data_IF_712658368080
#
_entry.id   IF_712658368080
#
_cell.length_a   1.000
_cell.length_b   1.000
_cell.length_c   1.000
_cell.angle_alpha   90.00
_cell.angle_beta   90.00
_cell.angle_gamma   90.00
#
_symmetry.space_group_name_H-M   'P 1'
#
loop_
_entity.id
_entity.type
_entity.pdbx_description
1 polymer ?
#
# COMPACT_ATOMS: atom_id res chain seq x y z
N UNK A 1 38.31 -71.03 13.29
CA UNK A 1 37.68 -71.08 12.12
C UNK A 1 37.16 -69.93 11.81
N UNK A 2 37.15 -69.74 10.14
CA UNK A 2 36.90 -68.23 9.58
C UNK A 2 36.07 -66.95 9.88
N UNK A 3 36.36 -66.02 9.44
CA UNK A 3 35.69 -65.04 8.58
C UNK A 3 34.79 -64.38 9.66
N UNK A 4 34.29 -62.90 9.19
CA UNK A 4 34.45 -61.40 8.55
C UNK A 4 34.29 -60.43 8.44
N UNK A 5 35.20 -59.72 8.34
CA UNK A 5 35.02 -58.18 7.84
C UNK A 5 33.27 -57.65 7.70
N UNK A 6 33.41 -56.20 8.83
CA UNK A 6 33.15 -55.20 7.70
C UNK A 6 32.68 -54.26 8.77
N UNK A 7 33.45 -52.53 8.66
CA UNK A 7 32.66 -51.46 9.65
C UNK A 7 32.01 -50.62 8.74
N UNK A 8 31.03 -49.84 9.44
CA UNK A 8 30.12 -48.70 8.69
C UNK A 8 30.41 -47.45 9.64
N UNK A 9 30.77 -46.95 9.19
CA UNK A 9 30.67 -45.57 9.44
C UNK A 9 29.36 -44.60 9.79
N UNK A 10 28.81 -43.84 10.82
CA UNK A 10 28.24 -42.78 10.75
C UNK A 10 28.11 -42.17 11.45
N UNK A 11 28.89 -41.03 11.01
CA UNK A 11 28.73 -39.35 11.33
C UNK A 11 28.45 -38.47 12.11
N UNK A 12 29.29 -37.97 13.10
CA UNK A 12 28.84 -36.61 14.52
C UNK A 12 28.77 -35.84 13.49
N UNK A 13 27.31 -35.16 13.41
CA UNK A 13 26.83 -33.99 13.38
C UNK A 13 27.39 -33.28 14.34
N UNK A 14 27.86 -32.12 14.36
CA UNK A 14 28.23 -30.98 15.03
C UNK A 14 27.49 -29.86 14.81
N UNK A 15 26.54 -29.88 15.36
CA UNK A 15 25.17 -28.56 15.75
C UNK A 15 25.89 -27.50 16.40
N UNK A 16 26.06 -26.36 15.32
CA UNK A 16 26.79 -24.91 15.31
C UNK A 16 25.45 -24.53 15.95
N UNK A 17 24.66 -24.16 16.88
CA UNK A 17 23.65 -23.24 17.17
C UNK A 17 24.55 -21.63 17.17
N UNK A 18 24.37 -21.27 15.96
CA UNK A 18 24.60 -19.41 15.95
C UNK A 18 23.13 -19.11 16.48
N UNK A 19 23.10 -18.21 18.07
CA UNK A 19 22.19 -17.84 18.31
C UNK A 19 22.47 -16.25 17.71
N UNK A 20 21.77 -16.22 16.41
CA UNK A 20 22.21 -14.46 16.26
C UNK A 20 20.80 -13.58 16.75
N UNK A 21 21.20 -12.71 18.14
CA UNK A 21 20.55 -12.16 18.67
C UNK A 21 20.26 -10.68 17.78
N UNK A 22 19.63 -10.52 16.45
CA UNK A 22 19.16 -9.78 15.99
C UNK A 22 18.27 -8.96 17.04
N UNK A 23 18.94 -7.47 17.60
CA UNK A 23 18.03 -6.59 18.03
C UNK A 23 16.98 -5.97 16.96
N UNK A 24 16.03 -6.53 16.96
CA UNK A 24 14.57 -5.64 16.42
C UNK A 24 14.02 -4.89 16.92
N UNK A 25 15.11 -3.37 16.50
CA UNK A 25 14.58 -2.67 16.76
C UNK A 25 12.87 -2.83 16.56
N UNK A 26 11.90 -3.14 17.46
CA UNK A 26 10.69 -2.45 17.21
C UNK A 26 10.22 -1.37 16.55
N UNK A 27 9.82 -0.79 15.14
CA UNK A 27 9.00 0.20 14.94
C UNK A 27 8.05 -0.25 15.38
N UNK A 28 7.26 0.99 16.31
CA UNK A 28 6.22 0.52 16.42
C UNK A 28 5.18 1.37 15.51
N UNK A 29 4.88 0.09 15.36
CA UNK A 29 4.07 0.29 14.05
C UNK A 29 2.77 1.19 14.81
N UNK A 30 2.49 2.23 15.03
CA UNK A 30 1.79 2.73 15.97
C UNK A 30 0.04 2.30 15.47
N UNK A 31 -0.22 1.87 16.13
CA UNK A 31 -1.52 1.02 16.68
C UNK A 31 -2.79 2.36 15.94
N UNK A 32 -3.18 2.24 15.03
CA UNK A 32 -3.76 2.76 14.27
C UNK A 32 -4.70 3.88 15.34
N UNK A 33 -5.07 5.19 15.91
CA UNK A 33 -6.16 5.55 16.55
C UNK A 33 -7.22 5.07 15.73
N UNK A 34 -8.26 4.91 16.72
CA UNK A 34 -9.72 4.83 16.04
C UNK A 34 -9.55 6.25 15.49
N UNK A 35 -10.08 6.22 13.55
CA UNK A 35 -10.20 6.91 13.01
C UNK A 35 -11.57 7.64 13.65
N UNK A 36 -11.55 8.82 13.40
CA UNK A 36 -13.04 9.72 13.53
C UNK A 36 -13.19 10.45 12.37
N UNK A 37 -14.29 10.31 11.85
CA UNK A 37 -14.36 11.46 10.77
C UNK A 37 -15.29 12.31 11.21
N UNK A 38 -14.48 14.02 11.13
CA UNK A 38 -14.92 14.49 11.72
C UNK A 38 -15.71 15.12 10.56
N UNK A 39 -16.82 15.51 10.66
CA UNK A 39 -17.94 15.92 10.13
C UNK A 39 -18.51 17.39 10.16
N UNK A 40 -17.51 17.97 10.87
CA UNK A 40 -17.25 19.69 10.78
C UNK A 40 -16.04 19.83 9.63
N UNK A 41 -15.31 19.17 8.81
CA UNK A 41 -14.69 19.50 8.34
C UNK A 41 -15.36 20.27 7.08
N UNK A 42 -14.58 20.95 6.00
CA UNK A 42 -15.23 21.72 5.00
C UNK A 42 -14.37 21.57 3.85
N UNK A 43 -14.70 21.50 2.32
CA UNK A 43 -14.18 21.15 1.27
C UNK A 43 -13.02 21.89 1.42
N UNK A 44 -11.99 21.68 1.04
CA UNK A 44 -10.30 22.37 1.13
C UNK A 44 -10.77 23.31 -0.64
N UNK A 45 -9.40 24.24 -0.77
CA UNK A 45 -9.64 24.65 -2.10
C UNK A 45 -8.96 23.71 -2.98
N UNK A 46 -10.14 23.50 -4.07
CA UNK A 46 -9.72 22.55 -4.85
C UNK A 46 -9.17 23.18 -6.10
N UNK A 47 -8.27 23.19 -6.79
CA UNK A 47 -6.84 23.29 -7.71
C UNK A 47 -7.11 22.39 -8.96
N UNK A 48 -7.52 23.28 -9.87
CA UNK A 48 -7.61 22.62 -11.65
C UNK A 48 -6.57 22.85 -12.13
N UNK A 49 -6.07 21.48 -12.96
CA UNK A 49 -4.76 21.39 -13.61
C UNK A 49 -3.90 22.29 -14.63
N UNK A 50 -4.70 23.42 -14.48
CA UNK A 50 -4.00 24.53 -14.79
C UNK A 50 -3.07 25.39 -14.01
N UNK A 51 -3.74 25.34 -12.84
CA UNK A 51 -3.05 25.76 -11.57
C UNK A 51 -2.07 24.70 -10.99
N UNK A 52 -2.12 23.52 -10.99
CA UNK A 52 -1.72 22.69 -10.42
C UNK A 52 -0.30 21.88 -11.34
N UNK A 53 -0.55 22.06 -12.42
CA UNK A 53 0.63 21.79 -13.43
C UNK A 53 0.48 19.87 -13.64
N UNK A 54 -0.84 19.31 -12.62
CA UNK A 54 -1.00 17.76 -12.76
C UNK A 54 -1.37 17.53 -14.38
N UNK A 55 -0.53 16.12 -14.67
CA UNK A 55 -0.95 15.65 -15.76
C UNK A 55 -1.82 14.27 -15.75
N UNK A 56 -2.83 14.13 -15.57
CA UNK A 56 -3.85 12.87 -15.03
C UNK A 56 -3.40 12.00 -16.63
N UNK A 57 -3.31 12.29 -17.59
CA UNK A 57 -3.97 11.60 -18.63
C UNK A 57 -2.90 10.02 -18.69
N UNK A 58 -1.76 9.86 -17.87
CA UNK A 58 -1.31 8.70 -17.83
C UNK A 58 -2.01 7.78 -16.90
N UNK A 59 -2.86 8.18 -16.06
CA UNK A 59 -3.10 7.57 -14.74
C UNK A 59 -4.87 6.70 -15.51
N UNK A 60 -5.45 7.56 -16.73
CA UNK A 60 -6.65 7.05 -17.16
C UNK A 60 -6.62 5.84 -17.36
N UNK A 61 -5.10 5.20 -17.92
CA UNK A 61 -5.39 3.89 -17.79
C UNK A 61 -5.68 2.77 -16.45
N UNK A 62 -5.77 3.39 -15.98
CA UNK A 62 -5.90 2.57 -14.45
C UNK A 62 -7.43 2.75 -14.15
N UNK A 63 -8.13 3.71 -14.56
CA UNK A 63 -9.35 3.57 -14.49
C UNK A 63 -10.32 2.74 -15.67
N UNK A 64 -10.75 1.75 -15.02
CA UNK A 64 -11.31 0.53 -15.89
C UNK A 64 -13.33 1.01 -16.04
N UNK A 65 -14.06 0.23 -16.70
CA UNK A 65 -15.33 0.07 -16.54
C UNK A 65 -15.50 -0.43 -15.06
N UNK A 66 -16.86 -0.39 -14.38
CA UNK A 66 -17.23 -0.80 -13.69
C UNK A 66 -17.47 -2.82 -13.47
N UNK A 67 -16.69 -3.11 -12.28
CA UNK A 67 -16.57 -4.30 -12.55
C UNK A 67 -15.12 -5.49 -12.95
N UNK A 68 -14.43 -4.26 -13.21
CA UNK A 68 -13.03 -4.81 -14.14
C UNK A 68 -12.12 -4.29 -13.59
N UNK A 69 -11.70 -5.31 -12.94
CA UNK A 69 -10.30 -5.46 -12.01
C UNK A 69 -9.08 -4.54 -12.23
N UNK A 70 -8.26 -3.45 -11.89
CA UNK A 70 -7.30 -2.78 -12.34
C UNK A 70 -6.02 -3.55 -12.71
N UNK A 71 -5.79 -2.73 -14.31
CA UNK A 71 -4.75 -3.81 -14.72
C UNK A 71 -3.10 -3.29 -13.98
N UNK A 72 -2.11 -4.61 -14.04
CA UNK A 72 -1.15 -4.88 -13.73
C UNK A 72 -0.77 -4.59 -12.30
N UNK A 73 -2.39 -4.89 -11.79
CA UNK A 73 -2.05 -4.96 -9.96
C UNK A 73 -1.39 -5.72 -8.97
N UNK A 74 0.07 -6.09 -9.55
CA UNK A 74 0.78 -6.98 -8.79
C UNK A 74 2.66 -6.58 -9.02
N UNK A 75 2.62 -5.75 -10.06
CA UNK A 75 4.01 -5.25 -10.34
C UNK A 75 4.69 -4.37 -9.77
N UNK A 76 3.39 -3.65 -8.86
CA UNK A 76 4.10 -1.78 -8.09
C UNK A 76 3.42 -1.84 -6.95
N UNK A 77 2.96 -3.11 -6.38
CA UNK A 77 2.01 -2.86 -5.33
C UNK A 77 2.89 -2.78 -3.81
N UNK A 78 2.20 -1.34 -3.53
CA UNK A 78 2.70 -0.82 -2.21
C UNK A 78 1.48 -1.43 -1.35
N UNK A 79 2.08 -1.52 0.29
CA UNK A 79 1.24 -1.64 1.11
C UNK A 79 0.51 -0.28 1.27
N UNK A 80 -1.00 -0.49 1.33
CA UNK A 80 -1.59 0.94 1.64
C UNK A 80 -1.57 1.15 2.85
N UNK A 81 -1.19 0.60 3.92
CA UNK A 81 -1.07 0.93 5.82
C UNK A 81 0.47 1.12 5.66
N UNK A 82 1.42 1.71 5.10
CA UNK A 82 2.53 1.63 4.82
C UNK A 82 3.07 3.00 4.17
N UNK A 83 2.26 3.95 4.28
CA UNK A 83 2.64 5.44 2.98
C UNK A 83 3.50 6.06 3.94
N UNK A 84 4.60 5.54 5.06
CA UNK A 84 6.23 6.34 5.41
C UNK A 84 6.73 7.40 4.99
N UNK A 85 6.55 8.68 5.16
CA UNK A 85 7.41 9.38 4.39
C UNK A 85 9.05 9.79 5.19
N UNK A 86 9.69 9.14 3.74
CA UNK A 86 11.45 9.36 4.35
C UNK A 86 11.71 10.80 4.32
N UNK A 87 11.37 11.48 3.46
CA UNK A 87 11.69 13.00 3.36
C UNK A 87 10.50 13.58 3.15
N UNK A 88 10.85 15.26 3.65
CA UNK A 88 9.66 16.34 3.55
C UNK A 88 9.07 16.48 1.93
N UNK A 89 7.97 16.90 2.27
CA UNK A 89 7.40 16.88 0.87
C UNK A 89 6.25 17.83 0.68
N UNK A 90 5.65 18.86 0.26
CA UNK A 90 4.48 19.46 -0.30
C UNK A 90 3.58 18.00 -0.68
N UNK A 91 2.94 17.64 0.11
CA UNK A 91 1.60 16.30 -0.67
C UNK A 91 0.87 17.40 -0.99
N UNK A 92 0.19 16.52 -2.05
CA UNK A 92 -0.98 16.88 -3.03
C UNK A 92 -1.29 15.61 -3.79
N UNK A 93 -2.83 15.41 -3.46
CA UNK A 93 -3.83 14.73 -3.53
C UNK A 93 -4.55 15.24 -4.87
N UNK A 94 -4.91 13.96 -6.05
CA UNK A 94 -5.55 14.42 -7.15
C UNK A 94 -6.49 13.37 -7.82
N UNK A 95 -7.63 14.16 -7.59
CA UNK A 95 -8.52 13.05 -8.58
C UNK A 95 -8.16 12.61 -10.16
N UNK A 96 -8.07 11.31 -10.02
CA UNK A 96 -8.04 10.63 -10.92
C UNK A 96 -9.33 10.33 -11.77
N UNK A 97 -10.28 9.91 -11.14
CA UNK A 97 -11.46 9.44 -11.71
C UNK A 97 -12.46 8.79 -10.99
N UNK A 98 -13.59 8.16 -11.08
CA UNK A 98 -14.60 7.31 -10.66
C UNK A 98 -15.48 6.77 -11.40
N UNK A 99 -15.41 4.95 -10.70
CA UNK A 99 -15.82 3.81 -11.50
C UNK A 99 -17.27 3.62 -11.01
N UNK A 100 -17.85 4.38 -9.91
CA UNK A 100 -19.12 3.99 -9.77
C UNK A 100 -20.16 4.80 -9.51
N UNK A 101 -21.20 4.42 -9.03
CA UNK A 101 -22.18 5.59 -8.58
C UNK A 101 -22.64 5.72 -7.28
N UNK A 102 -21.55 5.88 -6.56
CA UNK A 102 -21.72 6.74 -5.41
C UNK A 102 -21.21 8.24 -5.04
N UNK A 103 -21.39 8.93 -4.53
CA UNK A 103 -21.17 10.36 -3.88
C UNK A 103 -20.33 10.20 -2.85
N UNK A 104 -19.18 9.93 -3.06
CA UNK A 104 -17.91 9.48 -2.28
C UNK A 104 -17.50 10.74 -1.51
N UNK A 105 -16.74 10.23 -0.33
CA UNK A 105 -15.81 11.41 0.08
C UNK A 105 -14.68 10.80 0.47
N UNK A 106 -13.43 12.10 0.44
CA UNK A 106 -11.93 10.84 1.08
C UNK A 106 -11.43 11.86 1.84
N UNK A 107 -10.83 11.57 2.96
CA UNK A 107 -10.16 12.28 4.18
C UNK A 107 -9.00 11.85 4.26
N UNK A 108 -8.16 12.35 4.61
CA UNK A 108 -6.53 11.45 5.21
C UNK A 108 -6.50 11.86 6.38
N UNK A 109 -5.54 11.55 6.69
CA UNK A 109 -4.67 11.58 8.63
C UNK A 109 -3.21 11.22 8.43
N UNK A 110 -2.65 12.21 8.71
CA UNK A 110 -0.99 12.43 8.64
C UNK A 110 -0.53 12.04 10.38
N UNK A 111 0.08 11.06 10.87
CA UNK A 111 0.24 10.60 12.03
C UNK A 111 1.89 10.72 12.07
N UNK A 112 2.18 10.88 13.31
CA UNK A 112 4.35 10.49 13.72
C UNK A 112 4.69 12.18 13.75
N UNK A 113 5.56 12.45 12.92
CA UNK A 113 6.45 13.95 12.66
C UNK A 113 5.40 15.08 12.44
N UNK A 114 4.47 14.77 11.62
CA UNK A 114 3.65 15.75 10.84
C UNK A 114 2.09 14.89 11.95
N UNK A 115 1.02 15.71 12.66
CA UNK A 115 0.09 15.49 13.09
C UNK A 115 -1.33 16.26 12.21
N UNK A 116 -1.77 15.45 11.72
CA UNK A 116 -2.87 16.36 10.63
C UNK A 116 -3.80 15.52 10.05
N UNK A 117 -5.10 15.85 10.11
CA UNK A 117 -6.57 14.89 9.27
C UNK A 117 -6.97 15.94 8.57
N UNK A 118 -7.83 15.70 7.77
CA UNK A 118 -8.82 16.57 7.08
C UNK A 118 -9.50 16.08 5.81
N UNK A 119 -10.48 16.62 5.55
CA UNK A 119 -11.49 16.23 3.90
C UNK A 119 -10.04 16.30 2.69
N UNK A 120 -10.28 15.66 1.93
CA UNK A 120 -9.65 15.35 0.17
C UNK A 120 -10.82 15.94 -0.64
N UNK A 121 -11.85 15.23 -0.35
CA UNK A 121 -13.07 15.49 -1.15
C UNK A 121 -14.13 15.35 -0.79
N UNK A 122 -15.15 16.49 -0.66
CA UNK A 122 -16.72 16.43 0.30
C UNK A 122 -17.67 15.37 -0.59
N UNK A 123 -17.35 15.79 -2.02
CA UNK A 123 -17.87 14.78 -3.11
C UNK A 123 -17.14 14.61 -4.11
N UNK A 124 -17.30 13.33 -3.89
CA UNK A 124 -16.39 12.54 -5.26
C UNK A 124 -17.65 12.61 -6.60
N UNK A 125 -17.33 13.31 -7.37
CA UNK A 125 -18.38 12.69 -8.58
C UNK A 125 -17.80 13.18 -9.74
N UNK A 126 -17.67 12.72 -11.36
CA UNK A 126 -17.29 13.26 -12.55
C UNK A 126 -18.11 13.58 -13.36
N UNK A 127 -17.83 15.09 -14.02
CA UNK A 127 -18.65 14.92 -15.13
C UNK A 127 -18.16 15.12 -16.18
N UNK A 128 -18.71 14.66 -17.74
CA UNK A 128 -18.22 14.45 -18.74
C UNK A 128 -17.50 13.41 -19.18
N UNK A 129 -16.57 13.61 -20.59
CA UNK A 129 -15.67 12.72 -21.24
C UNK A 129 -14.90 11.78 -20.71
N UNK A 130 -15.30 10.48 -20.32
CA UNK A 130 -14.26 9.70 -19.38
C UNK A 130 -15.12 9.45 -18.17
N UNK A 131 -15.93 10.00 -17.73
CA UNK A 131 -16.45 10.23 -16.24
C UNK A 131 -17.70 9.24 -16.26
N UNK A 132 -18.04 7.66 -15.59
CA UNK A 132 -18.65 6.73 -15.71
C UNK A 132 -19.94 7.50 -15.36
N UNK A 133 -20.55 8.38 -14.77
CA UNK A 133 -21.85 9.71 -14.53
C UNK A 133 -22.02 11.14 -15.07
N UNK A 134 -23.16 11.50 -15.22
CA UNK A 134 -22.87 12.69 -15.39
C UNK A 134 -23.70 13.67 -14.55
N UNK A 135 -23.05 13.30 -13.64
CA UNK A 135 -23.95 14.22 -12.11
C UNK A 135 -24.45 15.12 -12.17
N UNK A 136 -23.49 16.50 -12.92
CA UNK A 136 -23.76 17.92 -13.02
C UNK A 136 -23.41 18.91 -11.77
N UNK A 137 -23.71 19.83 -11.99
CA UNK A 137 -23.18 20.71 -10.33
C UNK A 137 -21.74 20.72 -10.41
N UNK A 138 -21.64 20.29 -9.09
CA UNK A 138 -20.10 20.51 -8.70
C UNK A 138 -19.10 19.50 -8.63
N UNK A 139 -19.38 18.73 -9.40
CA UNK A 139 -18.50 17.63 -9.98
C UNK A 139 -17.12 17.66 -10.05
N UNK A 140 -16.33 17.09 -9.99
CA UNK A 140 -14.91 17.10 -10.12
C UNK A 140 -14.43 17.11 -11.42
N UNK A 141 -13.71 17.50 -11.95
CA UNK A 141 -12.60 17.18 -13.39
C UNK A 141 -11.84 16.61 -13.03
N UNK A 142 -11.27 15.43 -13.65
CA UNK A 142 -10.37 14.64 -13.62
C UNK A 142 -9.24 15.55 -13.41
N UNK A 143 -8.08 15.28 -12.57
CA UNK A 143 -7.04 16.05 -12.77
C UNK A 143 -7.22 16.99 -11.59
N UNK A 144 -8.04 17.44 -10.75
CA UNK A 144 -8.79 18.33 -10.24
C UNK A 144 -8.15 17.67 -8.71
N UNK A 145 -7.13 19.06 -7.96
CA UNK A 145 -6.21 18.33 -6.76
C UNK A 145 -6.18 19.15 -5.44
N UNK A 146 -6.06 18.88 -4.45
CA UNK A 146 -6.33 19.40 -3.23
C UNK A 146 -4.86 19.29 -2.50
N UNK A 147 -4.08 20.33 -2.21
CA UNK A 147 -3.20 20.17 -1.10
C UNK A 147 -3.06 19.74 0.12
N UNK A 148 -2.23 18.89 0.29
CA UNK A 148 -2.35 18.54 2.13
C UNK A 148 -1.02 19.64 2.73
N UNK A 149 -0.34 20.12 1.99
CA UNK A 149 1.05 20.90 2.56
C UNK A 149 2.24 20.48 2.82
N UNK A 150 2.80 21.17 3.82
CA UNK A 150 4.43 20.34 3.90
C UNK A 150 3.82 19.15 4.50
N UNK A 151 4.49 17.91 4.50
CA UNK A 151 4.41 16.95 5.32
C UNK A 151 5.56 16.34 5.90
N UNK A 152 6.32 16.37 6.78
CA UNK A 152 7.72 16.05 7.72
C UNK A 152 7.76 14.43 7.27
N UNK A 153 9.31 14.26 6.94
CA UNK A 153 9.52 13.02 7.33
C UNK A 153 10.00 12.39 8.68
N UNK A 154 9.39 10.68 8.46
CA UNK A 154 8.57 10.10 9.88
C UNK A 154 7.47 10.30 9.75
N UNK A 155 6.34 10.53 8.69
CA UNK A 155 5.25 10.85 9.13
C UNK A 155 4.40 9.56 8.24
N UNK A 156 3.27 8.79 8.77
CA UNK A 156 2.47 7.94 7.73
C UNK A 156 1.47 8.72 7.26
N UNK A 157 0.98 8.34 6.49
CA UNK A 157 -0.22 8.70 5.53
C UNK A 157 -1.31 7.98 5.59
N UNK A 158 -2.97 7.96 6.04
CA UNK A 158 -3.46 6.86 5.92
C UNK A 158 -4.75 7.92 5.08
N UNK A 159 -5.63 6.88 4.76
CA UNK A 159 -6.86 7.33 3.59
C UNK A 159 -7.82 6.77 4.38
N UNK A 160 -9.29 7.69 4.44
CA UNK A 160 -10.10 7.31 4.58
C UNK A 160 -11.52 7.50 3.71
N UNK A 161 -12.16 6.93 2.80
CA UNK A 161 -13.07 6.69 2.16
C UNK A 161 -14.46 6.47 2.55
N UNK A 162 -15.78 7.40 2.85
CA UNK A 162 -16.45 7.38 3.28
C UNK A 162 -17.77 7.31 2.19
N UNK A 163 -18.04 6.11 2.08
CA UNK A 163 -19.07 5.25 1.14
C UNK A 163 -20.65 6.16 0.48
N UNK A 164 -20.56 6.40 -0.12
CA UNK A 164 -21.68 7.80 -0.84
C UNK A 164 -21.78 8.38 0.43
N UNK A 165 -20.90 9.23 1.05
CA UNK A 165 -21.23 9.96 2.22
C UNK A 165 -21.51 11.50 1.98
N UNK A 166 -21.55 11.72 0.80
CA UNK A 166 -22.49 13.28 0.82
C UNK A 166 -24.28 12.85 0.86
N UNK A 167 -24.46 11.17 0.52
CA UNK A 167 -26.03 11.30 0.62
C UNK A 167 -26.33 10.42 1.92
N UNK A 168 -25.42 9.55 2.34
CA UNK A 168 -25.96 9.16 3.52
C UNK A 168 -25.12 9.57 4.77
N UNK A 169 -24.59 10.20 5.10
CA UNK A 169 -23.71 11.21 5.80
C UNK A 169 -23.52 10.19 6.80
N UNK A 170 -23.51 9.99 8.09
CA UNK A 170 -22.98 9.53 9.65
C UNK A 170 -23.74 8.24 9.12
N UNK A 171 -24.36 7.67 8.57
CA UNK A 171 -24.85 6.05 8.51
C UNK A 171 -23.66 5.62 7.36
N UNK A 172 -23.11 6.38 6.63
CA UNK A 172 -22.02 5.79 5.97
C UNK A 172 -21.13 5.40 6.28
N UNK A 173 -20.76 4.34 4.92
CA UNK A 173 -19.28 3.25 5.86
C UNK A 173 -18.04 4.06 5.87
N UNK A 174 -17.69 3.86 6.22
CA UNK A 174 -15.95 4.06 6.27
C UNK A 174 -15.22 2.84 5.73
N UNK A 175 -14.29 3.24 5.36
CA UNK A 175 -12.68 2.41 4.73
C UNK A 175 -11.99 3.11 4.56
N UNK A 176 -10.85 2.34 5.62
CA UNK A 176 -9.28 3.05 5.43
C UNK A 176 -8.64 1.99 4.62
N UNK A 177 -7.15 2.67 4.61
CA UNK A 177 -5.61 2.07 4.31
C UNK A 177 -5.98 0.62 5.21
N UNK A 178 -5.96 0.84 6.34
CA UNK A 178 -5.96 -0.08 7.27
C UNK A 178 -7.16 -1.29 7.02
N UNK A 179 -6.78 -2.78 6.92
CA UNK A 179 -7.73 -3.64 6.72
C UNK A 179 -8.09 -3.76 7.85
N UNK A 180 -7.67 -3.81 8.90
CA UNK A 180 -8.03 -3.62 10.38
C UNK A 180 -9.16 -2.90 10.74
N UNK A 181 -9.14 -1.90 10.65
CA UNK A 181 -9.49 -0.62 10.57
C UNK A 181 -11.11 -0.79 9.77
N UNK A 182 -11.55 -1.46 8.90
CA UNK A 182 -12.16 -1.84 7.99
C UNK A 182 -13.50 -2.54 8.99
N UNK A 183 -14.63 -2.37 9.26
CA UNK A 183 -15.84 -2.95 9.74
C UNK A 183 -15.93 -4.29 9.63
N UNK A 184 -15.81 -4.89 7.86
CA UNK A 184 -15.90 -5.64 7.78
C UNK A 184 -14.72 -6.81 7.77
N UNK A 185 -13.03 -5.98 7.89
CA UNK A 185 -11.66 -6.69 7.98
C UNK A 185 -11.24 -6.84 6.92
N UNK A 186 -11.85 -6.39 5.56
CA UNK A 186 -11.26 -7.14 4.34
C UNK A 186 -10.74 -5.53 3.90
N UNK A 187 -10.01 -5.49 2.42
CA UNK A 187 -9.41 -4.32 2.47
C UNK A 187 -9.98 -3.61 1.41
N UNK A 188 -10.26 -2.38 1.49
CA UNK A 188 -10.77 -1.81 0.89
C UNK A 188 -10.15 -0.58 0.32
N UNK A 189 -8.85 -0.21 0.00
CA UNK A 189 -8.06 0.40 -0.86
C UNK A 189 -6.77 -0.49 -1.21
N UNK A 190 -6.31 -0.47 -2.19
CA UNK A 190 -4.96 -0.37 -2.93
C UNK A 190 -4.29 0.56 -3.84
N UNK A 191 -2.88 0.38 -3.62
CA UNK A 191 -1.73 1.13 -3.36
C UNK A 191 -0.99 0.73 -4.89
N UNK A 192 -0.50 1.44 -5.69
CA UNK A 192 0.35 1.14 -6.94
C UNK A 192 1.75 2.19 -6.81
N UNK A 193 2.94 2.17 -7.05
CA UNK A 193 3.45 3.26 -7.46
C UNK A 193 3.75 3.08 -8.77
N UNK A 194 3.61 4.61 -9.41
CA UNK A 194 3.24 4.35 -10.94
C UNK A 194 4.39 6.01 -11.19
N UNK A 195 4.77 5.63 -12.21
CA UNK A 195 6.15 6.90 -12.47
C UNK A 195 6.71 7.52 -10.78
N UNK A 196 6.26 8.61 -10.53
CA UNK A 196 7.09 9.19 -9.51
C UNK A 196 6.24 9.72 -8.03
N UNK A 197 4.49 8.76 -8.78
CA UNK A 197 3.50 9.30 -7.58
C UNK A 197 3.17 8.00 -6.88
N UNK A 198 2.28 7.58 -6.18
CA UNK A 198 1.26 6.80 -6.25
C UNK A 198 -0.24 7.00 -6.34
N UNK A 199 -0.65 5.84 -7.29
CA UNK A 199 -2.15 5.20 -7.75
C UNK A 199 -2.51 4.78 -6.15
N UNK A 200 -3.70 5.45 -5.62
CA UNK A 200 -4.73 4.90 -4.42
C UNK A 200 -5.77 4.84 -5.46
N UNK A 201 -6.26 3.39 -5.07
CA UNK A 201 -7.72 3.46 -5.78
C UNK A 201 -8.75 2.62 -4.73
N UNK A 202 -10.30 2.64 -4.32
CA UNK A 202 -10.67 2.42 -3.41
C UNK A 202 -11.75 1.56 -3.86
N UNK A 203 -12.40 0.55 -3.06
CA UNK A 203 -13.68 -0.15 -2.96
C UNK A 203 -14.28 0.79 -2.29
N UNK A 204 -15.89 0.42 -2.43
CA UNK A 204 -16.97 1.54 -1.39
C UNK A 204 -18.10 0.73 -0.70
N UNK A 205 -18.40 -0.40 -1.48
CA UNK A 205 -18.96 -1.63 -1.17
C UNK A 205 -18.68 -2.40 0.05
N UNK A 206 -19.49 -2.63 1.47
CA UNK A 206 -19.44 -3.39 2.07
C UNK A 206 -19.66 -4.52 1.83
N UNK A 207 -18.43 -5.68 2.05
CA UNK A 207 -18.57 -7.31 2.57
C UNK A 207 -17.82 -7.44 1.32
N UNK A 208 -17.88 -9.08 1.56
CA UNK A 208 -16.60 -9.89 0.52
C UNK A 208 -17.31 -9.83 -1.42
N UNK A 209 -17.08 -10.20 -2.40
CA UNK A 209 -16.80 -10.51 -3.79
C UNK A 209 -18.41 -11.12 -3.42
N UNK A 210 -19.13 -10.01 -4.28
CA UNK A 210 -20.81 -10.29 -4.54
C UNK A 210 -21.28 -11.26 -3.03
N UNK A 211 -21.19 -10.83 -2.08
CA UNK A 211 -21.60 -11.18 -0.89
C UNK A 211 -23.02 -10.38 -1.23
N UNK A 212 -24.28 -11.09 -0.53
CA UNK A 212 -25.00 -10.88 -0.06
C UNK A 212 -26.19 -11.14 1.19
N UNK A 213 -26.85 -10.29 1.31
CA UNK A 213 -27.47 -10.68 2.79
C UNK A 213 -26.48 -10.55 3.87
N UNK A 214 -27.13 -10.38 5.42
CA UNK A 214 -26.70 -9.73 6.51
C UNK A 214 -25.38 -10.47 7.16
N UNK A 215 -24.18 -9.62 6.99
CA UNK A 215 -22.86 -10.33 7.68
C UNK A 215 -23.18 -10.50 9.04
N UNK A 216 -22.90 -12.51 9.77
CA UNK A 216 -22.97 -12.63 10.42
C UNK A 216 -22.02 -12.21 11.95
N UNK A 217 -21.08 -11.55 11.22
CA UNK A 217 -19.92 -10.97 12.51
C UNK A 217 -20.18 -9.77 12.89
N UNK A 218 -20.99 -8.83 12.14
CA UNK A 218 -21.36 -7.41 12.25
C UNK A 218 -22.86 -6.83 12.70
N UNK A 219 -23.89 -7.63 12.10
CA UNK A 219 -24.66 -7.66 11.64
C UNK A 219 -25.21 -6.52 10.44
N UNK A 220 -24.02 -6.12 9.69
CA UNK A 220 -24.44 -4.91 8.65
C UNK A 220 -24.83 -6.17 7.00
N UNK A 221 -25.36 -5.12 6.10
CA UNK A 221 -25.61 -6.19 5.03
C UNK A 221 -24.39 -5.84 3.93
N UNK A 222 -24.31 -7.07 3.51
CA UNK A 222 -23.55 -7.17 2.36
C UNK A 222 -24.16 -6.46 1.21
N UNK A 223 -23.43 -5.34 0.45
CA UNK A 223 -23.47 -4.80 -0.28
C UNK A 223 -23.44 -4.93 -1.76
N UNK A 224 -22.82 -6.18 -2.47
CA UNK A 224 -22.46 -6.90 -3.46
C UNK A 224 -21.05 -6.36 -4.26
N UNK A 225 -20.38 -6.20 -3.23
CA UNK A 225 -19.03 -5.91 -3.77
C UNK A 225 -18.60 -6.72 -4.53
N UNK A 226 -18.00 -6.44 -5.58
CA UNK A 226 -17.47 -6.31 -7.09
C UNK A 226 -15.86 -6.66 -7.00
N UNK A 227 -15.20 -6.09 -5.70
CA UNK A 227 -13.23 -5.80 -5.44
C UNK A 227 -12.70 -5.67 -6.75
N UNK A 228 -13.39 -5.12 -7.53
CA UNK A 228 -12.66 -4.11 -8.72
C UNK A 228 -11.50 -2.89 -8.39
N UNK A 229 -11.67 -2.42 -7.26
CA UNK A 229 -11.02 -0.97 -6.42
C UNK A 229 -10.99 0.27 -7.75
N UNK A 230 -12.08 0.33 -8.47
CA UNK A 230 -11.98 1.58 -9.77
C UNK A 230 -13.08 2.35 -8.51
N UNK A 231 -14.01 2.43 -7.48
CA UNK A 231 -15.04 3.05 -7.13
C UNK A 231 -14.88 4.91 -7.08
N UNK A 232 -12.93 4.70 -5.99
CA UNK A 232 -12.46 6.08 -6.09
C UNK A 232 -11.52 6.04 -6.53
N UNK A 233 -10.29 6.60 -7.48
CA UNK A 233 -9.35 6.48 -7.83
C UNK A 233 -8.95 8.18 -7.81
N UNK A 234 -7.33 8.18 -7.11
CA UNK A 234 -6.66 9.10 -6.76
C UNK A 234 -5.54 8.93 -7.20
N UNK A 235 -4.35 10.17 -6.95
CA UNK A 235 -2.99 9.93 -7.13
C UNK A 235 -2.10 11.12 -5.71
N UNK A 236 -1.74 10.10 -5.24
CA UNK A 236 -0.29 11.15 -4.75
C UNK A 236 0.66 12.03 -4.97
N UNK A 237 1.04 12.86 -4.70
CA UNK A 237 2.25 13.63 -4.42
C UNK A 237 3.15 13.86 -3.50
N UNK A 238 3.88 12.92 -3.39
CA UNK A 238 4.67 12.85 -2.22
C UNK A 238 5.98 12.54 -2.50
N UNK A 239 6.39 13.25 -3.57
CA UNK A 239 7.55 13.36 -4.18
C UNK A 239 8.38 12.00 -4.55
N UNK A 240 9.31 12.34 -5.66
CA UNK A 240 10.05 10.92 -6.40
C UNK A 240 10.17 10.11 -5.15
N UNK A 241 11.04 10.46 -4.45
CA UNK A 241 12.03 10.55 -3.60
C UNK A 241 11.80 9.20 -2.41
N UNK A 242 10.47 9.93 -2.11
CA UNK A 242 9.73 9.18 -1.30
C UNK A 242 8.76 8.08 -1.63
N UNK A 243 8.64 8.07 -3.13
CA UNK A 243 7.84 6.62 -3.71
C UNK A 243 9.15 5.88 -4.07
N UNK A 244 10.58 6.34 -4.50
CA UNK A 244 11.50 5.14 -4.63
C UNK A 244 11.68 4.61 -3.15
N UNK A 245 11.78 4.92 -1.98
CA UNK A 245 12.27 4.37 -0.99
C UNK A 245 10.74 3.58 -0.32
N UNK A 246 9.27 3.72 -1.01
CA UNK A 246 8.39 2.81 -0.39
C UNK A 246 8.51 1.78 -1.38
N UNK A 247 8.92 1.91 -3.07
CA UNK A 247 9.16 0.73 -3.51
C UNK A 247 10.32 -0.22 -3.10
N UNK A 248 11.30 0.48 -2.55
CA UNK A 248 12.75 -0.32 -2.08
C UNK A 248 12.04 -0.81 -0.43
N UNK A 249 11.37 -0.36 0.22
CA UNK A 249 10.62 -0.93 1.43
C UNK A 249 10.17 -2.16 1.32
N UNK A 250 9.30 -2.32 0.17
CA UNK A 250 8.57 -3.50 -0.14
C UNK A 250 9.23 -4.42 -1.29
N UNK A 251 10.19 -4.26 -1.55
CA UNK A 251 11.16 -5.31 -1.93
C UNK A 251 12.15 -5.42 -1.21
N UNK A 252 12.38 -6.67 -0.53
CA UNK A 252 13.60 -7.27 0.34
C UNK A 252 14.98 -6.76 -0.67
N UNK A 253 15.68 -5.69 -0.07
CA UNK A 253 17.23 -6.19 -0.90
C UNK A 253 17.50 -8.16 -1.46
N UNK A 254 18.08 -8.11 -2.31
CA UNK A 254 18.50 -9.16 -2.33
C UNK A 254 19.65 -9.39 -1.47
N UNK A 255 19.75 -10.43 -0.85
CA UNK A 255 20.67 -10.51 0.34
C UNK A 255 22.19 -10.76 -0.50
N UNK A 256 22.77 -9.51 -1.02
CA UNK A 256 23.96 -10.02 -1.86
C UNK A 256 24.95 -9.99 -0.62
N UNK A 257 24.51 -9.76 1.20
CA UNK A 257 25.64 -9.51 2.25
C UNK A 257 26.01 -10.88 2.27
N UNK A 258 25.51 -12.27 2.06
CA UNK A 258 26.01 -13.33 2.77
C UNK A 258 26.24 -14.31 2.13
N UNK A 259 26.78 -13.61 0.69
CA UNK A 259 27.66 -14.75 -0.32
C UNK A 259 29.20 -14.52 -0.20
N UNK A 260 29.33 -13.09 -0.21
CA UNK A 260 30.96 -12.22 0.46
C UNK A 260 31.80 -13.48 1.33
N UNK A 261 30.83 -13.80 2.25
CA UNK A 261 31.42 -14.37 3.63
C UNK A 261 31.72 -16.02 3.49
N UNK A 262 30.88 -16.58 2.44
CA UNK A 262 30.84 -18.09 2.40
C UNK A 262 32.04 -18.59 1.44
N UNK A 263 32.06 -17.63 0.29
CA UNK A 263 33.36 -18.00 -0.76
C UNK A 263 34.67 -17.80 0.11
N UNK A 264 34.96 -16.84 0.94
CA UNK A 264 36.39 -16.61 1.53
C UNK A 264 36.51 -18.19 2.39
N UNK A 265 35.45 -18.81 3.28
CA UNK A 265 36.18 -19.44 4.01
C UNK A 265 36.25 -20.82 3.23
N UNK A 266 35.66 -21.56 2.32
CA UNK A 266 35.84 -23.03 1.62
C UNK A 266 37.60 -22.62 1.02
N UNK A 267 37.66 -21.31 0.35
CA UNK A 267 39.08 -21.10 -0.10
C UNK A 267 40.32 -21.36 0.64
N UNK A 268 39.91 -20.95 1.96
CA UNK A 268 41.42 -21.04 2.64
C UNK A 268 41.45 -22.61 3.71
N UNK A 269 40.48 -23.45 3.76
CA UNK A 269 40.41 -24.64 4.06
C UNK A 269 41.29 -26.11 2.69
N UNK A 270 41.05 -25.70 1.57
CA UNK A 270 41.08 -26.25 0.35
C UNK A 270 42.54 -26.14 0.40
N UNK A 271 43.61 -25.07 0.26
CA UNK A 271 45.07 -24.74 0.03
C UNK A 271 45.82 -25.52 0.99
N UNK A 272 45.39 -26.10 2.36
CA UNK A 272 46.77 -26.73 3.28
C UNK A 272 46.41 -28.03 3.07
N UNK A 273 45.90 -28.44 1.52
CA UNK A 273 45.76 -30.04 1.76
C UNK A 273 46.60 -30.73 0.61
N UNK A 274 47.04 -29.69 0.00
CA UNK A 274 48.00 -30.20 -1.53
C UNK A 274 49.10 -30.22 -1.23
N UNK A 275 50.18 -29.44 -0.42
CA UNK A 275 51.62 -29.73 0.09
C UNK A 275 51.93 -31.04 0.73
N UNK A 276 51.45 -32.07 0.66
CA UNK A 276 51.90 -33.23 1.65
C UNK A 276 51.43 -34.62 0.77
N UNK A 277 52.34 -34.76 -0.41
CA UNK A 277 52.43 -35.70 -1.66
C UNK A 277 53.26 -35.61 -2.46
N UNK A 278 54.19 -35.70 -1.90
CA UNK A 278 55.36 -35.58 -3.31
C UNK A 278 56.95 -36.39 -2.50
N UNK A 279 57.33 -36.90 -2.03
CA UNK A 279 58.21 -37.65 -2.01
C UNK A 279 58.25 -39.31 -1.54
N UNK A 280 57.68 -40.80 -2.46
CA UNK A 280 58.90 -41.78 -1.66
C UNK A 280 58.45 -42.86 -3.30
N UNK A 281 59.48 -42.44 -3.96
CA UNK A 281 60.48 -43.76 -4.47
C UNK A 281 61.64 -43.40 -5.46
#
# INVERSE_FOLDING_TARGET
MAHNMKPNLFTALIAATATLTGLVSKVETASAADFNWNSSWTQPTIYNKSQTGFNDTPFQQFVQAESAALPNSGQFKLDPNKLNLKYNHDVSVYFINEGAGYRNQLAFEATGATKKSGLLFNDISCEGTGCVGGWGGNALKLGDGVKVGNVTAGTQLDFWLRADGLNRGNSANIFGTDTASNADGLQHAVAYAYNNYILLAFEDLYGGLHASGVDSATGKWNEGSDRDFNDVVVVLDVGEANVKALIGATVPEPSVTLSMFAVGAVGMFGLRRRRQSRTSH
#
